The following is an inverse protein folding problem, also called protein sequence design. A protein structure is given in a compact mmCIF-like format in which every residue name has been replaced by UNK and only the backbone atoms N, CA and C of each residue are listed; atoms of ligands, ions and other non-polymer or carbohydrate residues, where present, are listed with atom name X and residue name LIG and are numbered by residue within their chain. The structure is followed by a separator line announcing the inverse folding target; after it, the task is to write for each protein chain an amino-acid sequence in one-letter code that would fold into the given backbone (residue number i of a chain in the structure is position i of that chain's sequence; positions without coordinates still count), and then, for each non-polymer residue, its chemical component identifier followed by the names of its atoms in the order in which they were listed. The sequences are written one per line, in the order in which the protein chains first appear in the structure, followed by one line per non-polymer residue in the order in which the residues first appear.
data_IF_010099594099
#
_entry.id   IF_010099594099
#
_cell.length_a   1.000
_cell.length_b   1.000
_cell.length_c   1.000
_cell.angle_alpha   90.00
_cell.angle_beta   90.00
_cell.angle_gamma   90.00
#
_symmetry.space_group_name_H-M   'P 1'
#
loop_
_entity.id
_entity.type
_entity.pdbx_description
1 polymer ?
#
# COMPACT_ATOMS: atom_id res chain seq x y z
N UNK A 1 -12.04 -19.48 20.66
CA UNK A 1 -10.61 -18.74 19.94
C UNK A 1 -11.62 -17.69 19.76
N UNK A 2 -11.04 -16.60 20.15
CA UNK A 2 -11.64 -15.06 20.73
C UNK A 2 -11.46 -14.17 19.77
N UNK A 3 -12.89 -13.40 19.01
CA UNK A 3 -12.41 -11.83 18.07
C UNK A 3 -11.43 -11.32 18.17
N UNK A 4 -11.15 -11.05 19.47
CA UNK A 4 -9.73 -10.07 20.00
C UNK A 4 -8.71 -10.60 19.24
N UNK A 5 -8.38 -11.71 19.22
CA UNK A 5 -7.37 -12.85 18.25
C UNK A 5 -7.15 -12.01 16.94
N UNK A 6 -8.40 -12.20 16.56
CA UNK A 6 -8.48 -12.18 14.97
C UNK A 6 -8.40 -10.92 14.60
N UNK A 7 -8.91 -9.90 15.30
CA UNK A 7 -8.81 -8.30 14.93
C UNK A 7 -7.39 -7.98 15.24
N UNK A 8 -6.21 -8.47 16.45
CA UNK A 8 -5.05 -8.25 16.87
C UNK A 8 -4.36 -8.02 15.63
N UNK A 9 -4.76 -9.70 15.03
CA UNK A 9 -3.95 -10.69 13.55
C UNK A 9 -4.07 -9.80 12.27
N UNK A 10 -5.29 -9.20 12.22
CA UNK A 10 -5.76 -8.00 11.31
C UNK A 10 -4.59 -6.66 11.27
N UNK A 11 -4.76 -6.13 12.65
CA UNK A 11 -4.15 -5.38 12.57
C UNK A 11 -2.77 -5.04 12.54
N UNK A 12 -2.15 -6.46 13.03
CA UNK A 12 -0.70 -6.61 12.78
C UNK A 12 0.03 -6.76 11.33
N UNK A 13 -0.88 -7.48 10.63
CA UNK A 13 -1.28 -7.81 8.74
C UNK A 13 -1.10 -6.51 8.22
N UNK A 14 -2.08 -4.97 8.73
CA UNK A 14 -1.84 -4.34 7.99
C UNK A 14 -0.39 -3.23 8.55
N UNK A 15 -0.62 -3.32 10.07
CA UNK A 15 0.81 -2.59 10.47
C UNK A 15 1.98 -3.18 9.64
N UNK A 16 2.17 -4.34 9.03
CA UNK A 16 3.55 -5.19 8.54
C UNK A 16 3.58 -4.93 6.85
N UNK A 17 2.09 -5.11 6.50
CA UNK A 17 2.12 -4.60 4.80
C UNK A 17 2.22 -2.81 4.65
N UNK A 18 1.75 -2.17 5.83
CA UNK A 18 2.16 -0.87 5.64
C UNK A 18 3.75 -0.23 5.85
N UNK A 19 4.34 -1.24 6.65
CA UNK A 19 5.73 -0.80 6.76
C UNK A 19 6.65 -1.46 6.09
N UNK A 20 5.93 -2.39 5.53
CA UNK A 20 7.12 -3.24 4.09
C UNK A 20 6.49 -2.11 2.93
N UNK A 21 5.20 -1.57 2.49
CA UNK A 21 5.34 -0.91 1.79
C UNK A 21 6.07 0.41 1.51
N UNK A 22 6.33 0.87 2.83
CA UNK A 22 6.94 2.26 2.93
C UNK A 22 8.69 2.10 3.02
N UNK A 23 9.54 0.59 3.44
CA UNK A 23 10.83 0.54 2.90
C UNK A 23 10.82 -0.13 1.81
N UNK A 24 9.94 -0.75 0.29
CA UNK A 24 10.05 -0.49 -0.24
C UNK A 24 9.58 0.91 -1.37
N UNK A 25 8.75 1.65 -0.64
CA UNK A 25 9.09 3.01 -1.40
C UNK A 25 10.32 3.83 -1.43
N UNK A 26 10.98 3.89 -0.21
CA UNK A 26 12.07 4.53 -0.10
C UNK A 26 13.24 3.70 -0.54
N UNK A 27 13.21 2.40 -1.31
CA UNK A 27 14.41 1.55 -1.95
C UNK A 27 14.03 1.76 -3.08
N UNK A 28 13.04 1.99 -3.54
CA UNK A 28 12.47 1.97 -5.12
C UNK A 28 12.81 3.95 -5.69
N UNK A 29 12.47 4.94 -4.73
CA UNK A 29 13.24 5.86 -5.36
C UNK A 29 14.53 6.12 -5.95
N UNK A 30 15.58 5.24 -5.47
CA UNK A 30 16.55 5.29 -6.64
C UNK A 30 16.55 4.51 -7.57
N UNK A 31 15.97 3.93 -8.07
CA UNK A 31 15.43 2.73 -9.17
C UNK A 31 14.59 3.28 -10.51
N UNK A 32 13.54 3.33 -9.42
CA UNK A 32 12.35 3.96 -10.14
C UNK A 32 11.90 5.58 -9.78
N UNK A 33 11.54 5.98 -11.02
CA UNK A 33 11.07 7.37 -10.84
C UNK A 33 10.02 7.76 -9.99
N UNK A 34 9.66 8.95 -9.50
CA UNK A 34 9.21 9.00 -8.76
C UNK A 34 7.40 8.91 -8.67
N UNK A 35 7.03 8.25 -9.54
CA UNK A 35 5.76 7.22 -9.50
C UNK A 35 5.34 6.33 -8.59
N UNK A 36 6.39 5.07 -9.11
CA UNK A 36 5.91 3.58 -8.19
C UNK A 36 6.55 3.80 -6.54
N UNK A 37 7.72 5.10 -6.45
CA UNK A 37 7.39 5.29 -4.85
C UNK A 37 6.50 6.16 -3.94
N UNK A 38 5.69 6.96 -4.55
CA UNK A 38 4.94 7.58 -4.49
C UNK A 38 4.02 6.86 -4.28
N UNK A 39 3.27 5.80 -5.03
CA UNK A 39 2.14 4.81 -5.56
C UNK A 39 2.50 4.10 -3.91
N UNK A 40 3.64 3.46 -4.01
CA UNK A 40 4.17 2.52 -2.73
C UNK A 40 3.94 3.00 -1.42
N UNK A 41 3.96 4.50 -1.04
CA UNK A 41 3.88 5.56 0.13
C UNK A 41 2.32 5.32 0.01
N UNK A 42 1.65 5.48 -0.68
CA UNK A 42 0.07 5.56 -0.35
C UNK A 42 -0.30 4.57 0.07
N UNK A 43 -0.38 3.53 -0.36
CA UNK A 43 -0.44 2.11 0.01
C UNK A 43 -0.21 1.79 1.62
N UNK A 44 1.67 2.32 1.90
CA UNK A 44 1.88 1.95 3.03
C UNK A 44 1.08 2.98 3.92
N UNK A 45 0.82 4.24 3.58
CA UNK A 45 -0.29 5.07 4.60
C UNK A 45 -1.55 4.94 4.91
N UNK A 46 -2.07 4.07 3.89
CA UNK A 46 -2.90 3.58 3.86
C UNK A 46 -3.53 2.53 4.67
N UNK A 47 -2.58 1.59 4.55
CA UNK A 47 -2.30 0.08 5.45
C UNK A 47 -2.37 0.40 7.08
N UNK A 48 -1.58 1.72 7.12
CA UNK A 48 -1.37 1.99 8.93
C UNK A 48 -2.42 2.65 9.04
N UNK A 49 -3.42 3.57 8.27
CA UNK A 49 -4.48 4.12 8.89
C UNK A 49 -5.84 3.05 9.05
N UNK A 50 -5.59 2.12 8.26
CA UNK A 50 -6.60 1.09 8.39
C UNK A 50 -5.93 0.06 9.72
N UNK A 51 -5.08 -0.43 10.07
CA UNK A 51 -4.94 -0.95 10.94
C UNK A 51 -5.18 -0.25 12.13
N UNK A 52 -5.26 1.66 12.53
CA UNK A 52 -5.64 2.33 13.02
C UNK A 52 -6.82 2.12 13.83
N UNK A 53 -7.46 2.30 12.16
CA UNK A 53 -9.19 2.26 12.54
C UNK A 53 -9.61 0.99 13.09
N UNK A 54 -9.11 -0.04 12.41
CA UNK A 54 -9.47 -1.61 12.58
C UNK A 54 -9.52 -1.61 14.08
N UNK A 55 -8.04 -0.95 14.74
CA UNK A 55 -7.94 -0.88 16.16
C UNK A 55 -8.85 -0.22 17.01
N UNK A 56 -9.28 0.57 16.53
CA UNK A 56 -10.46 2.13 17.21
C UNK A 56 -11.79 1.29 16.79
N UNK A 57 -11.92 1.72 15.46
CA UNK A 57 -13.63 0.89 15.82
C UNK A 57 -13.52 -0.17 15.01
N UNK A 58 -12.87 -1.03 14.51
CA UNK A 58 -13.35 -2.26 14.08
C UNK A 58 -13.51 -2.50 12.70
N UNK A 59 -13.46 -1.44 11.72
CA UNK A 59 -13.45 -1.00 10.52
C UNK A 59 -12.56 -0.16 9.71
N UNK A 60 -12.13 -0.62 8.81
CA UNK A 60 -11.37 0.22 7.93
C UNK A 60 -12.00 1.47 7.47
N UNK A 61 -11.45 2.82 7.90
CA UNK A 61 -11.72 3.86 6.88
C UNK A 61 -11.77 4.52 6.06
N UNK A 62 -12.91 5.13 5.74
CA UNK A 62 -12.62 5.34 4.19
C UNK A 62 -12.01 6.02 3.27
N UNK A 63 -10.84 6.82 3.93
CA UNK A 63 -9.86 7.77 3.62
C UNK A 63 -8.76 6.75 3.50
N UNK A 64 -8.37 5.35 4.26
CA UNK A 64 -7.54 4.65 4.06
C UNK A 64 -7.99 3.77 3.01
N UNK A 65 -9.01 3.24 2.53
CA UNK A 65 -9.47 2.55 1.46
C UNK A 65 -9.07 2.94 0.33
N UNK A 66 -9.46 5.16 0.12
CA UNK A 66 -9.47 5.47 -0.97
C UNK A 66 -7.72 5.43 -1.09
N UNK A 67 -6.67 5.78 -0.06
CA UNK A 67 -5.07 5.80 -0.37
C UNK A 67 -4.48 4.75 -0.65
N UNK A 68 -5.46 3.18 -0.46
CA UNK A 68 -4.82 2.47 -0.55
C UNK A 68 -4.92 2.41 -1.96
N UNK A 69 -6.61 2.11 -3.03
CA UNK A 69 -7.16 2.03 -3.89
C UNK A 69 -6.13 2.82 -5.23
N UNK A 70 -6.06 4.36 -4.60
CA UNK A 70 -5.42 5.52 -5.44
C UNK A 70 -4.46 4.98 -5.15
N UNK A 71 -3.19 4.08 -4.62
CA UNK A 71 -1.61 3.82 -5.13
C UNK A 71 -1.50 2.67 -5.36
N UNK A 72 -2.59 1.25 -5.57
CA UNK A 72 -2.60 0.79 -6.23
C UNK A 72 -2.78 0.85 -7.75
N UNK A 73 -3.98 1.47 -7.94
CA UNK A 73 -4.05 1.98 -9.45
C UNK A 73 -2.94 2.69 -9.92
N UNK A 74 -2.15 3.74 -9.47
CA UNK A 74 -1.06 4.29 -9.45
C UNK A 74 0.12 3.15 -10.33
N UNK A 75 0.53 2.57 -8.84
CA UNK A 75 1.63 1.57 -9.15
C UNK A 75 1.01 0.81 -10.49
N UNK A 76 -0.03 0.61 -10.90
CA UNK A 76 -0.44 -0.90 -11.67
C UNK A 76 -0.24 0.03 -12.98
N UNK A 77 -0.87 1.56 -13.42
CA UNK A 77 -0.43 2.39 -14.33
C UNK A 77 0.94 2.20 -14.67
N UNK A 78 1.79 2.34 -13.39
CA UNK A 78 3.34 2.80 -13.84
C UNK A 78 3.62 1.18 -14.40
N UNK A 79 3.38 0.13 -14.19
CA UNK A 79 3.91 -1.23 -14.75
C UNK A 79 3.44 -1.28 -16.09
N UNK A 80 2.38 -1.17 -16.09
CA UNK A 80 1.75 -1.07 -17.50
C UNK A 80 2.34 0.06 -18.17
N UNK A 81 2.66 0.80 -18.10
CA UNK A 81 3.58 2.07 -18.71
C UNK A 81 4.88 1.39 -19.00
N UNK A 82 5.68 0.78 -17.81
CA UNK A 82 6.70 0.27 -18.26
C UNK A 82 6.91 -1.31 -18.78
N UNK A 83 5.71 -1.88 -19.20
CA UNK A 83 5.88 -2.96 -19.63
C UNK A 83 5.56 -2.55 -21.44
N UNK A 84 4.85 -1.61 -21.66
CA UNK A 84 4.54 -1.16 -23.28
C UNK A 84 5.81 -0.70 -23.59
N UNK A 85 6.60 0.29 -22.77
CA UNK A 85 7.91 0.85 -22.93
C UNK A 85 9.30 -0.30 -23.36
N UNK A 86 8.92 -1.29 -22.47
CA UNK A 86 9.89 -2.66 -22.97
C UNK A 86 9.60 -3.55 -24.05
N UNK A 87 8.62 -3.60 -24.52
CA UNK A 87 7.85 -4.15 -25.88
C UNK A 87 7.66 -3.01 -26.94
N UNK A 88 7.83 -1.95 -26.55
CA UNK A 88 8.07 -1.14 -27.88
C UNK A 88 9.59 -0.62 -28.06
N UNK A 89 10.38 -0.86 -27.36
CA UNK A 89 12.38 -1.53 -27.54
C UNK A 89 12.43 -2.06 -28.33
N UNK A 90 11.34 -2.91 -28.63
CA UNK A 90 11.62 -4.61 -29.69
C UNK A 90 11.97 -4.33 -31.13
#
# INVERSE_FOLDING_TARGET
MTDIDDRTRRVRSHQFAGAAALVLAVGSVFVFLWVAPLSMALIGVGNLLAARGVKDTGTVPLPAKVLMIVGVLGFLGFVIALVVRAAGAS
#
